data_IF_891845449138
#
_entry.id   IF_891845449138
#
_cell.length_a   1.000
_cell.length_b   1.000
_cell.length_c   1.000
_cell.angle_alpha   90.00
_cell.angle_beta   90.00
_cell.angle_gamma   90.00
#
_symmetry.space_group_name_H-M   'P 1'
#
loop_
_entity.id
_entity.type
_entity.pdbx_description
1 polymer ?
#
# COMPACT_ATOMS: atom_id res chain seq x y z
N UNK A 1 29.57 28.97 -21.11
CA UNK A 1 29.03 27.32 -20.48
C UNK A 1 28.06 27.98 -19.91
N UNK A 2 26.87 27.51 -21.18
CA UNK A 2 25.26 27.74 -21.13
C UNK A 2 24.61 27.02 -20.08
N UNK A 3 24.20 27.71 -19.11
CA UNK A 3 23.23 26.80 -18.09
C UNK A 3 22.33 26.75 -19.11
N UNK A 4 21.86 24.92 -19.23
CA UNK A 4 20.40 24.79 -19.91
C UNK A 4 19.53 24.81 -18.97
N UNK A 5 18.38 25.29 -18.10
CA UNK A 5 18.00 25.26 -17.23
C UNK A 5 16.01 24.90 -17.91
N UNK A 6 16.19 24.05 -18.85
CA UNK A 6 14.79 23.44 -19.28
C UNK A 6 13.92 22.95 -18.55
N UNK A 7 12.65 23.51 -17.92
CA UNK A 7 11.43 23.29 -17.92
C UNK A 7 10.60 23.07 -19.20
N UNK A 8 11.80 21.47 -19.43
CA UNK A 8 10.80 20.73 -20.78
C UNK A 8 9.09 20.23 -19.59
N UNK A 9 8.11 20.53 -20.21
CA UNK A 9 6.86 19.68 -20.36
C UNK A 9 7.45 18.76 -21.35
N UNK A 10 7.30 17.45 -20.77
CA UNK A 10 7.42 16.31 -21.45
C UNK A 10 5.93 15.84 -22.61
N UNK A 11 6.33 15.83 -23.89
CA UNK A 11 4.88 15.59 -24.08
C UNK A 11 5.67 14.39 -25.28
N UNK A 12 3.98 13.88 -25.74
CA UNK A 12 3.76 12.22 -26.61
C UNK A 12 3.81 13.04 -27.88
N UNK A 13 4.48 12.56 -29.01
CA UNK A 13 3.88 12.80 -30.03
C UNK A 13 3.71 11.60 -30.71
N UNK A 14 2.10 11.28 -31.09
CA UNK A 14 1.54 10.05 -31.75
C UNK A 14 0.91 10.25 -33.24
N UNK A 15 1.50 9.23 -34.02
CA UNK A 15 1.54 9.92 -35.75
C UNK A 15 0.52 8.10 -35.80
N UNK A 16 -0.72 8.38 -35.73
CA UNK A 16 -1.18 7.18 -36.20
C UNK A 16 -1.13 6.62 -37.76
N UNK A 17 -2.05 5.75 -38.07
CA UNK A 17 -2.40 5.20 -39.53
C UNK A 17 -1.86 4.51 -40.29
N UNK A 18 -0.97 3.56 -39.33
CA UNK A 18 -0.02 2.22 -39.31
C UNK A 18 -1.09 1.43 -38.85
N UNK A 19 -0.62 -0.34 -39.70
CA UNK A 19 -1.45 -1.09 -39.30
C UNK A 19 -0.09 -1.56 -38.16
N UNK A 20 -0.35 -2.18 -37.03
CA UNK A 20 0.61 -2.61 -36.29
C UNK A 20 0.52 -4.11 -36.07
N UNK A 21 1.82 -4.34 -36.10
CA UNK A 21 1.70 -6.22 -36.06
C UNK A 21 2.65 -6.44 -35.68
N UNK A 22 2.62 -7.74 -34.24
CA UNK A 22 3.94 -8.18 -33.58
C UNK A 22 3.45 -8.21 -32.09
N UNK A 23 4.31 -8.68 -31.53
CA UNK A 23 4.14 -9.50 -29.95
C UNK A 23 5.08 -8.43 -29.03
N UNK A 24 4.28 -7.78 -28.17
CA UNK A 24 4.38 -7.45 -26.80
C UNK A 24 4.44 -7.73 -25.64
N UNK A 25 5.38 -8.18 -24.70
CA UNK A 25 5.25 -8.71 -23.38
C UNK A 25 5.04 -7.65 -22.47
N UNK A 26 3.93 -7.97 -21.61
CA UNK A 26 3.07 -7.02 -20.68
C UNK A 26 3.94 -7.23 -19.70
N UNK A 27 4.18 -5.88 -18.99
CA UNK A 27 5.25 -6.04 -17.65
C UNK A 27 3.96 -6.18 -16.28
N UNK A 28 4.42 -6.48 -15.13
CA UNK A 28 4.01 -6.70 -14.17
C UNK A 28 3.00 -5.59 -13.72
N UNK A 29 1.85 -6.15 -12.71
CA UNK A 29 0.87 -4.70 -12.62
C UNK A 29 1.50 -3.85 -11.53
N UNK A 30 0.82 -2.69 -11.35
CA UNK A 30 1.88 -1.75 -10.78
C UNK A 30 0.70 -1.86 -9.50
N UNK A 31 -0.61 -1.41 -9.80
CA UNK A 31 -0.87 -1.49 -8.65
C UNK A 31 -1.54 -3.26 -7.82
N UNK A 32 -1.51 -4.05 -8.41
CA UNK A 32 -1.12 -5.30 -7.80
C UNK A 32 0.37 -5.62 -6.82
N UNK A 33 1.41 -4.86 -7.34
CA UNK A 33 2.74 -4.65 -6.71
C UNK A 33 2.99 -4.04 -5.35
N UNK A 34 2.10 -2.88 -5.64
CA UNK A 34 2.22 -2.46 -4.05
C UNK A 34 1.36 -2.91 -2.97
N UNK A 35 0.34 -3.06 -2.90
CA UNK A 35 -0.04 -3.88 -1.80
C UNK A 35 0.55 -5.19 -1.77
N UNK A 36 0.71 -5.76 -2.10
CA UNK A 36 1.62 -7.16 -2.15
C UNK A 36 2.87 -6.83 -1.54
N UNK A 37 3.63 -5.92 -1.82
CA UNK A 37 5.35 -5.57 -1.24
C UNK A 37 4.77 -4.87 -0.08
N UNK A 38 3.60 -4.11 0.23
CA UNK A 38 3.60 -3.80 1.64
C UNK A 38 3.06 -4.63 3.02
N UNK A 39 2.18 -5.86 1.78
CA UNK A 39 1.82 -7.05 2.96
C UNK A 39 3.02 -7.63 3.11
N UNK A 40 4.14 -7.77 2.81
CA UNK A 40 5.63 -7.83 3.32
C UNK A 40 5.65 -7.90 4.63
N UNK A 41 4.97 -6.37 5.06
CA UNK A 41 5.53 -6.09 6.49
C UNK A 41 4.28 -7.11 7.64
N UNK A 42 4.08 -7.79 7.23
CA UNK A 42 3.45 -8.87 7.81
C UNK A 42 3.76 -10.09 8.41
N UNK A 43 4.75 -10.28 7.82
CA UNK A 43 5.89 -11.23 8.09
C UNK A 43 7.35 -11.24 8.14
N UNK A 44 7.66 -11.55 9.48
CA UNK A 44 9.49 -11.89 9.60
C UNK A 44 10.28 -12.47 8.78
N UNK A 45 9.54 -12.97 7.58
CA UNK A 45 9.72 -14.05 6.77
C UNK A 45 10.49 -13.72 5.74
N UNK A 46 11.40 -13.82 4.94
CA UNK A 46 11.60 -13.07 3.81
C UNK A 46 10.96 -13.07 2.63
N UNK A 47 10.17 -12.13 1.95
CA UNK A 47 9.39 -12.32 0.79
C UNK A 47 10.22 -12.46 -0.46
N UNK A 48 9.96 -12.67 -1.50
CA UNK A 48 10.30 -12.76 -2.93
C UNK A 48 8.90 -12.02 -3.65
N UNK A 49 9.09 -11.15 -4.01
CA UNK A 49 7.77 -11.02 -5.03
C UNK A 49 8.54 -10.70 -6.90
N UNK A 50 7.90 -11.86 -7.63
CA UNK A 50 8.40 -11.58 -9.19
C UNK A 50 7.61 -10.74 -9.65
N UNK A 51 8.01 -10.50 -11.01
CA UNK A 51 7.34 -9.66 -11.92
C UNK A 51 7.07 -8.19 -11.64
N UNK A 52 7.44 -7.52 -10.70
CA UNK A 52 7.54 -6.24 -10.23
C UNK A 52 8.07 -5.66 -11.42
N UNK A 53 7.29 -4.12 -11.56
CA UNK A 53 7.33 -3.39 -12.72
C UNK A 53 8.47 -2.22 -12.16
N UNK A 54 9.23 -1.94 -12.95
CA UNK A 54 10.28 -1.41 -12.85
C UNK A 54 9.78 0.50 -12.66
N UNK A 55 8.66 0.81 -12.22
CA UNK A 55 7.84 2.13 -11.94
C UNK A 55 8.27 3.25 -10.62
N UNK A 56 7.67 4.47 -11.13
CA UNK A 56 8.07 5.14 -9.84
C UNK A 56 7.66 4.76 -8.86
N UNK A 57 6.47 4.62 -8.54
CA UNK A 57 5.48 4.39 -7.50
C UNK A 57 6.07 2.91 -6.94
N UNK A 58 6.63 2.10 -7.39
CA UNK A 58 7.74 0.93 -7.08
C UNK A 58 9.19 1.37 -5.91
N UNK A 59 9.42 2.14 -7.15
CA UNK A 59 10.86 2.90 -6.17
C UNK A 59 10.51 3.16 -5.19
N UNK A 60 9.14 3.92 -4.79
CA UNK A 60 8.75 4.55 -3.76
C UNK A 60 8.17 3.99 -2.75
N UNK A 61 7.77 3.10 -2.98
CA UNK A 61 7.18 1.73 -1.96
C UNK A 61 8.45 1.64 -1.62
N UNK A 62 9.70 0.86 -2.40
CA UNK A 62 11.08 0.42 -1.47
C UNK A 62 11.39 1.43 -0.65
N UNK A 63 11.47 3.07 -1.14
CA UNK A 63 11.99 3.87 -0.10
C UNK A 63 10.98 3.76 1.29
N UNK A 64 9.82 3.93 0.97
CA UNK A 64 9.23 3.68 2.11
C UNK A 64 9.08 2.20 2.92
N UNK A 65 9.38 1.24 2.66
CA UNK A 65 9.78 -0.05 3.64
C UNK A 65 11.25 0.65 3.66
N UNK A 66 12.01 0.91 3.18
CA UNK A 66 13.58 1.11 3.41
C UNK A 66 13.34 1.87 4.86
N UNK A 67 12.80 2.83 4.51
CA UNK A 67 12.13 3.89 5.78
C UNK A 67 11.74 3.23 6.83
N UNK A 68 11.05 2.39 6.54
CA UNK A 68 10.20 1.88 8.17
C UNK A 68 11.58 0.87 8.68
N UNK A 69 12.38 0.45 8.27
CA UNK A 69 13.44 -0.49 8.79
C UNK A 69 13.57 -1.91 7.54
N UNK A 70 12.82 -2.23 7.02
CA UNK A 70 12.59 -3.36 6.17
C UNK A 70 13.85 -3.21 5.22
N UNK A 71 14.77 -4.64 4.96
CA UNK A 71 15.60 -4.54 4.15
C UNK A 71 14.53 -4.23 2.58
N UNK A 72 15.42 -3.97 1.42
CA UNK A 72 14.58 -4.16 0.28
C UNK A 72 15.82 -3.87 -0.85
N UNK A 73 15.77 -5.46 -1.83
CA UNK A 73 16.65 -5.50 -2.88
C UNK A 73 15.82 -5.62 -3.93
N UNK A 74 15.89 -4.77 -5.05
CA UNK A 74 15.40 -4.90 -6.73
C UNK A 74 16.32 -5.31 -7.65
N UNK A 75 16.10 -6.54 -8.46
CA UNK A 75 16.52 -6.38 -9.28
C UNK A 75 16.06 -7.69 -10.32
N UNK A 76 16.05 -7.09 -11.69
CA UNK A 76 15.60 -8.05 -12.62
C UNK A 76 13.90 -7.95 -12.60
N UNK A 77 13.49 -7.57 -12.11
CA UNK A 77 11.79 -7.78 -11.90
C UNK A 77 11.42 -8.29 -10.63
N UNK A 78 12.77 -8.98 -10.07
CA UNK A 78 12.31 -9.45 -8.59
C UNK A 78 12.95 -8.33 -7.40
N UNK A 79 11.64 -8.40 -6.57
CA UNK A 79 11.98 -7.12 -5.39
C UNK A 79 11.86 -8.53 -4.20
N UNK A 80 12.99 -8.65 -3.17
CA UNK A 80 13.23 -9.10 -2.27
C UNK A 80 12.88 -8.57 -0.78
N UNK A 81 11.71 -8.39 -0.32
CA UNK A 81 11.61 -7.23 0.88
C UNK A 81 11.73 -8.46 2.36
N UNK A 82 12.85 -8.21 3.23
CA UNK A 82 12.52 -8.88 4.71
C UNK A 82 12.65 -7.37 5.25
N UNK A 83 11.00 -7.63 6.47
CA UNK A 83 10.70 -6.65 7.39
C UNK A 83 11.07 -7.81 9.19
N UNK A 84 12.23 -8.10 8.76
CA UNK A 84 12.21 -9.08 10.14
C UNK A 84 12.37 -8.25 11.75
N UNK A 85 12.95 -6.82 11.40
CA UNK A 85 13.17 -5.79 12.44
C UNK A 85 12.99 -4.71 11.89
N UNK A 86 11.67 -3.71 12.52
CA UNK A 86 10.92 -2.66 11.50
C UNK A 86 11.62 -2.10 13.14
N UNK A 87 12.66 -0.23 12.83
CA UNK A 87 12.63 0.83 13.27
C UNK A 87 12.25 1.76 13.40
N UNK A 88 10.93 1.83 12.80
CA UNK A 88 10.00 2.45 12.99
C UNK A 88 8.54 2.30 12.10
N UNK A 89 7.47 3.23 12.90
CA UNK A 89 5.87 3.14 12.58
C UNK A 89 5.76 4.28 11.47
N UNK A 90 6.19 5.34 11.31
CA UNK A 90 5.93 6.66 10.54
C UNK A 90 6.09 6.53 9.03
N UNK A 91 5.35 6.43 7.99
CA UNK A 91 5.41 7.30 6.99
C UNK A 91 5.14 8.54 6.87
N UNK A 92 6.59 9.15 6.50
CA UNK A 92 6.61 10.26 6.50
C UNK A 92 5.94 10.90 5.29
N UNK A 93 5.25 12.04 5.51
CA UNK A 93 4.80 12.89 4.58
C UNK A 93 5.31 12.94 3.32
N UNK A 94 6.74 13.84 3.50
CA UNK A 94 7.06 14.12 1.75
C UNK A 94 7.31 11.96 1.08
N UNK A 95 6.68 11.24 1.61
CA UNK A 95 6.76 10.05 1.08
C UNK A 95 5.08 10.02 0.26
N UNK A 96 4.14 9.95 1.69
CA UNK A 96 3.16 10.05 1.33
C UNK A 96 2.26 11.31 0.45
N UNK A 97 3.09 12.15 0.25
CA UNK A 97 2.54 13.29 -0.53
C UNK A 97 3.01 12.89 -2.08
N UNK A 98 4.31 12.17 -2.31
CA UNK A 98 4.28 11.74 -3.30
C UNK A 98 4.06 10.37 -4.07
N UNK A 99 2.90 9.47 -3.60
CA UNK A 99 2.36 8.42 -3.47
C UNK A 99 1.24 8.37 -2.24
N UNK A 100 0.29 7.86 -2.75
CA UNK A 100 -1.35 8.27 -2.12
C UNK A 100 -1.18 6.51 -1.23
N UNK A 101 -1.15 5.51 -1.50
CA UNK A 101 -0.58 4.55 -2.21
C UNK A 101 -0.35 3.92 -0.61
N UNK A 102 0.69 5.01 -0.41
CA UNK A 102 1.30 4.94 1.12
C UNK A 102 0.62 4.54 2.37
N UNK A 103 -0.51 5.16 2.44
CA UNK A 103 -1.78 5.02 3.03
C UNK A 103 -1.99 3.32 4.08
N UNK A 104 -1.05 2.91 2.93
CA UNK A 104 -1.45 1.02 2.57
C UNK A 104 -0.40 0.53 4.23
N UNK A 105 0.62 1.09 4.34
CA UNK A 105 1.36 0.53 5.36
C UNK A 105 0.33 0.56 6.53
N UNK A 106 -0.74 1.39 6.72
CA UNK A 106 -1.45 1.77 7.84
C UNK A 106 -1.70 -0.41 8.27
N UNK A 107 -2.39 -0.92 7.77
CA UNK A 107 -2.84 -1.88 7.99
C UNK A 107 -2.16 -2.95 8.69
N UNK A 108 -0.51 -3.34 7.91
CA UNK A 108 0.18 -3.83 8.27
C UNK A 108 0.98 -3.53 9.56
N UNK A 109 1.03 -2.72 9.40
CA UNK A 109 2.22 -2.42 11.06
C UNK A 109 1.02 -2.11 11.88
N UNK A 110 -0.45 -1.98 12.22
CA UNK A 110 -1.25 -1.78 12.70
C UNK A 110 -1.72 -3.65 13.08
N UNK A 111 -1.54 -4.45 12.59
CA UNK A 111 -1.84 -5.77 12.18
C UNK A 111 -0.44 -6.15 13.16
N UNK A 112 0.31 -5.97 13.06
CA UNK A 112 1.81 -6.82 13.44
C UNK A 112 2.92 -5.79 14.84
N UNK A 113 2.30 -4.96 15.12
CA UNK A 113 2.68 -4.02 15.63
C UNK A 113 2.30 -3.33 16.78
N UNK A 114 0.90 -2.84 16.44
CA UNK A 114 -0.02 -2.09 17.07
C UNK A 114 -0.29 -0.72 16.69
N UNK A 115 0.31 -0.54 15.76
CA UNK A 115 0.89 1.49 15.89
C UNK A 115 0.94 1.31 14.48
N UNK A 116 1.24 2.54 13.72
CA UNK A 116 1.36 3.52 12.85
C UNK A 116 1.00 4.36 13.08
N UNK A 117 1.80 5.78 12.00
CA UNK A 117 1.75 7.01 12.05
C UNK A 117 1.90 7.72 10.35
N UNK A 118 1.02 7.88 10.15
CA UNK A 118 0.98 8.12 8.63
C UNK A 118 1.26 9.77 7.92
N UNK A 119 1.51 10.73 7.66
CA UNK A 119 1.41 11.49 6.79
C UNK A 119 -0.27 11.89 6.28
N UNK A 120 -0.74 12.59 6.49
CA UNK A 120 -1.84 12.97 6.17
C UNK A 120 -1.55 13.91 4.97
N UNK A 121 -2.30 12.84 3.45
CA UNK A 121 -1.82 13.64 1.84
C UNK A 121 -2.53 14.90 1.96
N UNK A 122 -1.87 15.97 1.92
CA UNK A 122 -1.90 17.36 1.78
C UNK A 122 -3.14 18.08 0.90
N UNK A 123 -3.36 19.20 2.03
CA UNK A 123 -4.76 19.83 1.24
C UNK A 123 -6.07 19.42 1.87
N UNK A 124 -6.60 20.23 2.50
CA UNK A 124 -7.24 19.92 3.81
C UNK A 124 -9.25 19.39 3.10
N UNK A 125 -9.28 19.30 2.24
CA UNK A 125 -10.93 19.06 2.11
C UNK A 125 -10.69 18.02 1.16
N UNK A 126 -10.22 17.60 0.47
CA UNK A 126 -10.43 16.65 -0.56
C UNK A 126 -9.47 15.55 0.08
N UNK A 127 -8.45 15.32 0.87
CA UNK A 127 -7.82 14.21 1.08
C UNK A 127 -8.26 13.36 2.44
N UNK A 128 -9.19 13.79 3.25
CA UNK A 128 -9.35 13.15 4.50
C UNK A 128 -10.93 12.13 3.46
N UNK A 129 -11.57 12.46 3.00
CA UNK A 129 -13.09 11.86 2.34
C UNK A 129 -12.07 10.62 1.39
N UNK A 130 -10.73 10.40 1.21
CA UNK A 130 -10.53 9.58 0.53
C UNK A 130 -10.03 8.57 1.39
N UNK A 131 -9.90 8.51 2.78
CA UNK A 131 -8.88 7.43 3.38
C UNK A 131 -10.16 7.33 4.94
N UNK A 132 -11.43 7.85 4.78
CA UNK A 132 -12.05 7.61 5.72
C UNK A 132 -12.62 6.27 5.97
N UNK A 133 -12.99 5.59 4.81
CA UNK A 133 -13.17 4.28 4.77
C UNK A 133 -12.31 3.37 5.30
N UNK A 134 -11.21 3.34 4.85
CA UNK A 134 -9.49 3.12 6.18
C UNK A 134 -9.56 3.22 7.31
N UNK A 135 -9.93 4.44 7.94
CA UNK A 135 -10.21 4.82 9.18
C UNK A 135 -11.52 4.17 9.97
N UNK A 136 -12.75 4.07 9.12
CA UNK A 136 -13.50 3.55 9.59
C UNK A 136 -13.30 1.72 10.32
N UNK A 137 -12.65 1.33 9.45
CA UNK A 137 -12.57 -0.20 9.00
C UNK A 137 -11.78 -0.17 10.62
N UNK A 138 -10.31 0.49 10.76
CA UNK A 138 -9.49 0.54 11.79
C UNK A 138 -9.96 0.89 13.11
N UNK A 139 -11.20 1.93 13.26
CA UNK A 139 -11.69 2.09 14.29
C UNK A 139 -12.63 1.06 14.74
N UNK A 140 -13.41 0.17 14.51
CA UNK A 140 -14.58 -0.95 14.22
C UNK A 140 -13.65 -2.15 14.48
N UNK A 141 -12.29 -2.02 14.28
CA UNK A 141 -11.23 -3.27 14.91
C UNK A 141 -10.44 -2.83 15.75
N UNK A 142 -10.71 -1.75 16.90
CA UNK A 142 -10.16 -1.57 18.37
C UNK A 142 -9.32 -0.08 17.72
N UNK A 143 -8.96 0.09 16.73
CA UNK A 143 -7.66 1.21 16.77
C UNK A 143 -8.22 2.79 17.24
N UNK A 144 -7.49 3.47 18.01
CA UNK A 144 -8.05 4.49 18.42
C UNK A 144 -6.83 5.87 17.52
N UNK A 145 -7.17 6.22 16.97
CA UNK A 145 -6.76 7.52 15.92
C UNK A 145 -6.89 8.73 16.30
N UNK A 146 -5.96 9.53 16.52
CA UNK A 146 -5.62 10.40 16.47
C UNK A 146 -5.21 11.78 15.29
N UNK A 147 -5.47 13.11 15.24
CA UNK A 147 -4.43 13.85 14.10
C UNK A 147 -3.89 14.94 14.99
N UNK A 148 -2.11 14.71 14.72
CA UNK A 148 -1.59 15.60 15.56
C UNK A 148 -0.53 16.22 14.40
N UNK A 149 -0.65 17.45 14.11
CA UNK A 149 0.54 17.96 13.55
C UNK A 149 0.76 17.39 11.87
N UNK A 150 -0.46 17.22 11.60
CA UNK A 150 -0.29 16.81 10.20
C UNK A 150 -0.26 15.13 10.12
N UNK A 151 -0.42 14.28 11.10
CA UNK A 151 0.37 12.74 10.49
C UNK A 151 -1.50 12.17 11.57
N UNK A 152 -1.24 11.46 10.89
CA UNK A 152 -2.32 10.50 11.34
C UNK A 152 -1.58 9.22 12.90
N UNK A 153 -2.21 9.70 13.73
CA UNK A 153 -1.60 8.54 14.94
C UNK A 153 -2.39 7.60 15.39
N UNK A 154 -2.42 6.10 15.12
CA UNK A 154 -2.64 5.17 15.44
C UNK A 154 -2.73 4.25 15.96
N UNK A 155 -2.88 3.43 16.89
CA UNK A 155 -2.76 2.76 17.82
C UNK A 155 -3.82 1.44 17.95
N UNK A 156 -3.79 0.33 18.47
CA UNK A 156 -4.34 -1.11 18.19
C UNK A 156 -3.60 -1.90 19.56
N UNK A 157 -4.92 -2.06 20.48
CA UNK A 157 -3.76 -3.32 21.36
C UNK A 157 -3.85 -4.52 20.84
N UNK A 158 -4.82 -4.97 20.64
CA UNK A 158 -5.51 -6.04 19.94
C UNK A 158 -6.21 -5.72 19.14
N UNK A 159 -6.19 -6.76 17.52
CA UNK A 159 -7.06 -6.23 16.55
C UNK A 159 -8.65 -7.34 16.89
N UNK A 160 -9.66 -6.61 16.85
CA UNK A 160 -10.92 -7.16 16.83
C UNK A 160 -11.38 -7.33 15.34
N UNK A 161 -12.91 -8.51 15.83
CA UNK A 161 -13.00 -8.71 14.66
C UNK A 161 -14.07 -7.75 13.84
N UNK A 162 -14.46 -7.44 12.65
CA UNK A 162 -15.32 -6.33 12.03
C UNK A 162 -16.03 -7.04 11.29
N UNK A 163 -17.28 -6.36 11.40
CA UNK A 163 -18.45 -6.38 10.43
C UNK A 163 -18.38 -4.98 10.24
N UNK A 164 -18.60 -5.08 8.84
CA UNK A 164 -18.49 -3.59 8.02
C UNK A 164 -18.73 -3.58 6.36
N UNK A 165 -19.78 -2.43 6.40
CA UNK A 165 -20.33 -2.61 5.13
C UNK A 165 -19.32 -1.20 4.36
N UNK A 166 -18.80 -1.39 3.41
CA UNK A 166 -18.01 0.49 2.81
C UNK A 166 -19.39 0.85 2.18
N UNK A 167 -19.29 2.29 2.56
CA UNK A 167 -20.13 3.35 1.87
C UNK A 167 -19.79 3.67 0.49
N UNK A 168 -18.78 3.55 -0.11
CA UNK A 168 -17.98 3.74 -1.26
C UNK A 168 -16.89 2.72 -1.61
N UNK A 169 -17.13 2.11 -2.61
CA UNK A 169 -16.37 0.87 -2.99
C UNK A 169 -14.62 1.34 -2.83
N UNK A 170 -14.17 0.79 -2.51
CA UNK A 170 -12.63 1.92 -2.51
C UNK A 170 -11.32 0.69 -2.99
N UNK A 171 -10.49 0.55 -3.40
CA UNK A 171 -9.53 -0.47 -3.97
C UNK A 171 -8.38 -0.50 -2.34
N UNK A 172 -8.21 0.38 -2.14
CA UNK A 172 -7.26 0.47 -1.19
C UNK A 172 -8.13 0.33 0.04
N UNK A 173 -8.59 0.97 0.32
CA UNK A 173 -9.45 0.92 1.73
C UNK A 173 -10.06 -0.89 1.51
N UNK A 174 -10.25 -1.67 0.73
CA UNK A 174 -10.32 -3.18 0.77
C UNK A 174 -8.95 -3.41 1.46
N UNK A 175 -8.48 -3.16 0.34
CA UNK A 175 -6.62 -4.17 0.58
C UNK A 175 -6.16 -3.47 1.90
N UNK A 176 -6.04 -2.66 2.64
CA UNK A 176 -6.29 -2.09 3.69
C UNK A 176 -6.72 -2.48 5.21
N UNK A 177 -7.98 -2.45 5.02
CA UNK A 177 -9.14 -3.96 5.70
C UNK A 177 -8.50 -5.14 5.99
N UNK A 178 -8.12 -5.82 4.56
CA UNK A 178 -8.06 -6.98 4.75
C UNK A 178 -6.46 -7.57 5.27
N UNK A 179 -5.55 -6.57 5.17
CA UNK A 179 -4.35 -6.41 5.71
C UNK A 179 -4.25 -6.32 6.85
N UNK A 180 -5.24 -5.46 7.79
CA UNK A 180 -4.98 -5.02 9.33
C UNK A 180 -5.77 -6.15 9.78
N UNK A 181 -6.71 -6.91 9.11
CA UNK A 181 -7.81 -7.96 9.35
C UNK A 181 -7.33 -9.51 9.69
N UNK A 182 -5.97 -9.52 8.59
CA UNK A 182 -5.36 -10.93 8.15
C UNK A 182 -4.26 -11.53 9.66
N UNK A 183 -4.91 -10.97 10.88
CA UNK A 183 -3.69 -11.14 11.83
C UNK A 183 -4.70 -11.44 13.04
N UNK A 184 -6.27 -10.93 12.71
CA UNK A 184 -7.14 -11.69 13.52
C UNK A 184 -7.41 -12.81 13.67
N UNK A 185 -7.53 -13.23 15.32
CA UNK A 185 -7.84 -15.04 15.01
C UNK A 185 -9.86 -15.27 14.84
N UNK A 186 -10.47 -14.14 15.11
CA UNK A 186 -11.74 -14.25 14.71
C UNK A 186 -12.28 -14.13 13.17
N UNK A 187 -13.23 -14.15 12.84
CA UNK A 187 -13.79 -14.26 11.64
C UNK A 187 -13.91 -12.80 11.81
N UNK A 188 -14.33 -11.70 10.46
CA UNK A 188 -14.27 -10.72 10.01
C UNK A 188 -15.06 -10.97 9.26
N UNK A 189 -16.23 -10.08 8.25
CA UNK A 189 -16.80 -9.77 6.98
C UNK A 189 -16.90 -8.08 7.05
N UNK A 190 -16.63 -8.41 5.54
CA UNK A 190 -16.43 -6.94 4.89
C UNK A 190 -17.67 -7.11 3.38
N UNK A 191 -18.04 -6.41 3.18
CA UNK A 191 -19.12 -6.21 2.40
C UNK A 191 -18.81 -4.89 1.63
N UNK A 192 -19.07 -4.86 0.20
CA UNK A 192 -19.24 -3.85 -0.57
C UNK A 192 -17.87 -3.58 -0.80
N UNK A 193 -17.04 -4.23 -0.69
CA UNK A 193 -15.44 -4.09 -1.28
C UNK A 193 -15.19 -4.48 -2.61
N UNK A 194 -14.02 -4.10 -3.22
CA UNK A 194 -13.54 -3.19 -3.91
C UNK A 194 -13.02 -5.20 -4.68
N UNK A 195 -13.10 -5.52 -6.10
CA UNK A 195 -12.91 -6.85 -6.54
C UNK A 195 -12.25 -6.96 -7.52
N UNK A 196 -11.34 -6.38 -7.59
CA UNK A 196 -10.53 -5.50 -9.41
C UNK A 196 -9.54 -6.93 -9.22
N UNK A 197 -8.56 -7.24 -9.95
CA UNK A 197 -7.74 -8.51 -10.17
C UNK A 197 -6.85 -7.99 -8.39
N UNK A 198 -6.51 -6.63 -8.91
CA UNK A 198 -4.74 -6.47 -7.93
C UNK A 198 -5.47 -7.15 -6.23
N UNK A 199 -7.05 -6.59 -6.12
CA UNK A 199 -7.44 -6.73 -4.53
C UNK A 199 -7.34 -8.41 -4.68
N UNK A 200 -7.73 -9.53 -5.42
CA UNK A 200 -7.68 -10.34 -5.56
C UNK A 200 -6.43 -11.12 -5.39
N UNK A 201 -5.88 -10.72 -5.89
CA UNK A 201 -4.06 -11.14 -6.15
C UNK A 201 -3.74 -10.89 -4.79
N UNK A 202 -3.96 -9.65 -4.17
CA UNK A 202 -3.69 -9.64 -2.36
C UNK A 202 -3.91 -10.87 -1.66
N UNK A 203 -4.97 -11.37 -1.69
CA UNK A 203 -5.87 -12.30 -0.84
C UNK A 203 -4.77 -13.32 -0.99
N UNK A 204 -4.81 -13.82 -2.54
CA UNK A 204 -4.33 -15.12 -2.78
C UNK A 204 -2.96 -14.90 -2.12
N UNK A 205 -2.02 -13.62 -1.73
CA UNK A 205 -0.70 -13.56 -1.00
C UNK A 205 -0.93 -13.79 0.15
N UNK A 206 -1.85 -13.26 0.96
CA UNK A 206 -2.21 -13.47 2.22
C UNK A 206 -2.95 -14.51 2.53
N UNK A 207 -3.23 -15.29 1.90
CA UNK A 207 -3.60 -17.01 1.99
C UNK A 207 -2.38 -17.61 2.45
N UNK A 208 -1.27 -17.19 1.46
CA UNK A 208 -0.67 -17.93 1.44
C UNK A 208 0.66 -17.98 2.30
N UNK A 209 0.77 -16.68 2.94
CA UNK A 209 1.55 -16.35 3.82
C UNK A 209 1.19 -16.65 4.78
N UNK A 210 -0.04 -17.84 4.86
CA UNK A 210 -0.08 -18.33 6.23
C UNK A 210 -1.06 -17.58 7.13
N UNK A 211 -1.35 -17.33 6.68
CA UNK A 211 -2.32 -16.32 7.34
C UNK A 211 -3.76 -17.19 7.50
N UNK A 212 -3.23 -17.74 8.06
CA UNK A 212 -4.29 -18.70 7.92
C UNK A 212 -5.70 -18.10 8.15
N UNK A 213 -5.86 -18.26 7.31
CA UNK A 213 -7.03 -17.73 7.38
C UNK A 213 -7.75 -18.19 8.11
#
# INVERSE_FOLDING_TARGET
MKSITSSSSDFLVIRGGRKLRGRVKVSGSKNASLPILIASLLTEEPCIVKRVPNLLDVKTTFELLNTLGAQVHFEEGKAFVHAHALNSYLAPDHIVRRMRASILVAGPLLARFGRAVVGMPGGCSIGARLIDQHLKVFEKGGAIINVKEGYLHMEVQKVKPVEHTFEVITVTGTENALMFLSRCPKRSVLRNVALEPEVMDLVEVLXXXXXXX
#
